data_IF_526602653729
#
_entry.id   IF_526602653729
#
_cell.length_a   1.000
_cell.length_b   1.000
_cell.length_c   1.000
_cell.angle_alpha   90.00
_cell.angle_beta   90.00
_cell.angle_gamma   90.00
#
_symmetry.space_group_name_H-M   'P 1'
#
loop_
_entity.id
_entity.type
_entity.pdbx_description
1 polymer ?
#
# COMPACT_ATOMS: atom_id res chain seq x y z
N UNK A 1 3.90 2.93 -12.22
CA UNK A 1 4.24 4.40 -11.56
C UNK A 1 5.37 4.47 -12.83
N UNK A 2 6.57 3.68 -12.59
CA UNK A 2 7.64 3.74 -13.44
C UNK A 2 7.20 3.31 -14.77
N UNK A 3 6.68 1.93 -15.00
CA UNK A 3 6.33 1.58 -16.21
C UNK A 3 4.92 2.78 -16.99
N UNK A 4 4.50 3.43 -16.54
CA UNK A 4 3.80 4.92 -17.15
C UNK A 4 4.56 5.47 -17.53
N UNK A 5 5.95 5.68 -17.15
CA UNK A 5 6.72 6.97 -17.47
C UNK A 5 8.11 6.45 -18.22
N UNK A 6 8.07 5.21 -18.64
CA UNK A 6 8.91 4.91 -19.92
C UNK A 6 10.24 4.93 -19.08
N UNK A 7 10.12 4.67 -17.80
CA UNK A 7 11.75 4.89 -16.93
C UNK A 7 12.76 3.30 -17.30
N UNK A 8 14.03 3.66 -17.59
CA UNK A 8 14.69 2.62 -17.24
C UNK A 8 14.65 2.02 -15.76
N UNK A 9 14.67 0.56 -16.14
CA UNK A 9 14.86 -0.34 -15.12
C UNK A 9 15.46 0.27 -13.34
N UNK A 10 16.52 0.46 -13.65
CA UNK A 10 17.09 1.52 -12.75
C UNK A 10 16.42 2.56 -12.16
N UNK A 11 16.30 3.48 -13.13
CA UNK A 11 15.66 4.84 -12.53
C UNK A 11 13.90 4.49 -11.89
N UNK A 12 13.47 3.38 -12.40
CA UNK A 12 12.45 3.19 -11.62
C UNK A 12 12.68 2.37 -10.54
N UNK A 13 13.38 1.69 -9.76
CA UNK A 13 13.85 1.04 -8.97
C UNK A 13 14.74 2.53 -7.94
N UNK A 14 14.77 3.25 -8.13
CA UNK A 14 15.42 4.26 -7.33
C UNK A 14 14.12 5.24 -6.91
N UNK A 15 13.52 5.68 -8.29
CA UNK A 15 12.61 6.06 -7.95
C UNK A 15 11.42 5.63 -6.99
N UNK A 16 11.01 4.37 -7.00
CA UNK A 16 9.94 3.79 -6.12
C UNK A 16 10.97 3.88 -4.34
N UNK A 17 12.56 3.34 -4.49
CA UNK A 17 13.12 3.39 -2.83
C UNK A 17 13.00 4.63 -2.39
N UNK A 18 13.09 5.75 -3.07
CA UNK A 18 12.77 7.68 -2.79
C UNK A 18 11.14 7.90 -2.54
N UNK A 19 10.34 7.56 -3.21
CA UNK A 19 9.57 7.50 -2.56
C UNK A 19 8.68 6.41 -1.52
N UNK A 20 9.21 5.36 -1.32
CA UNK A 20 9.21 4.85 -0.10
C UNK A 20 9.72 5.36 1.21
N UNK A 21 10.78 5.90 1.22
CA UNK A 21 11.55 6.63 2.45
C UNK A 21 11.15 7.65 2.52
N UNK A 22 10.44 8.72 1.51
CA UNK A 22 9.95 9.87 1.72
C UNK A 22 8.69 9.69 2.51
N UNK A 23 7.53 8.34 2.26
CA UNK A 23 6.56 7.95 2.81
C UNK A 23 6.83 7.63 4.52
N UNK A 24 7.70 6.98 4.45
CA UNK A 24 8.17 6.88 6.20
C UNK A 24 8.89 7.54 6.75
N UNK A 25 9.10 8.42 6.61
CA UNK A 25 10.12 9.74 7.25
C UNK A 25 8.36 10.98 7.20
N UNK A 26 8.05 11.05 6.38
CA UNK A 26 6.34 11.20 6.25
C UNK A 26 5.58 11.05 7.74
N UNK A 27 5.48 9.94 7.25
CA UNK A 27 4.60 8.43 8.61
C UNK A 27 5.13 9.12 9.95
N UNK A 28 6.32 8.43 10.78
CA UNK A 28 7.07 9.04 11.29
C UNK A 28 6.86 9.87 11.93
N UNK A 29 7.48 11.31 11.66
CA UNK A 29 7.43 12.52 11.47
C UNK A 29 6.23 13.32 12.09
N UNK A 30 4.71 12.94 11.33
CA UNK A 30 3.00 13.40 12.23
C UNK A 30 2.73 12.29 12.76
N UNK A 31 2.69 11.00 12.56
CA UNK A 31 2.09 10.42 13.64
C UNK A 31 2.62 9.69 14.34
N UNK A 32 3.81 9.35 14.73
CA UNK A 32 5.11 8.90 15.24
C UNK A 32 4.54 7.24 15.71
N UNK A 33 3.97 6.73 14.53
CA UNK A 33 4.40 5.45 13.75
C UNK A 33 4.85 4.77 13.21
N UNK A 34 5.51 3.40 13.29
CA UNK A 34 6.07 2.63 12.27
C UNK A 34 5.03 2.34 11.24
N UNK A 35 5.65 2.58 9.73
CA UNK A 35 4.65 2.16 8.48
C UNK A 35 4.24 0.45 9.13
N UNK A 36 5.84 0.17 9.07
CA UNK A 36 5.87 -1.81 9.06
C UNK A 36 5.01 -2.56 10.04
N UNK A 37 4.33 -1.80 10.92
CA UNK A 37 3.96 -2.14 12.26
C UNK A 37 2.67 -2.85 11.77
N UNK A 38 2.41 -3.88 11.66
CA UNK A 38 1.29 -4.72 10.60
C UNK A 38 -0.09 -4.49 11.47
N UNK A 39 -0.24 -4.11 12.83
CA UNK A 39 -1.40 -4.14 13.75
C UNK A 39 -2.14 -2.42 13.68
N UNK A 40 -1.53 -1.92 12.39
CA UNK A 40 -1.79 -0.45 11.76
C UNK A 40 -2.96 -0.40 11.14
N UNK A 41 -3.09 -1.99 10.16
CA UNK A 41 -4.14 -1.88 9.34
C UNK A 41 -4.90 -3.07 9.74
N UNK A 42 -6.07 -2.89 9.03
CA UNK A 42 -7.36 -4.25 9.42
C UNK A 42 -6.79 -5.35 8.35
N UNK A 43 -6.08 -5.21 6.88
CA UNK A 43 -5.83 -6.03 6.23
C UNK A 43 -4.35 -5.99 5.55
N UNK A 44 -3.96 -6.67 5.36
CA UNK A 44 -2.38 -6.28 4.33
C UNK A 44 -2.50 -7.61 3.31
N UNK A 45 -2.26 -7.11 1.82
CA UNK A 45 -1.91 -7.57 0.55
C UNK A 45 -0.86 -8.02 0.39
N UNK A 46 -0.51 -9.23 -0.20
CA UNK A 46 0.68 -9.54 -1.25
C UNK A 46 -0.03 -9.13 -2.83
N UNK A 47 0.52 -7.90 -3.08
CA UNK A 47 0.34 -7.94 -4.70
C UNK A 47 0.87 -8.39 -5.86
N UNK A 48 1.99 -9.16 -5.33
CA UNK A 48 3.04 -10.18 -6.13
C UNK A 48 2.06 -11.53 -6.85
N UNK A 49 1.11 -11.95 -5.66
CA UNK A 49 0.63 -13.25 -5.50
C UNK A 49 -1.03 -13.15 -5.77
N UNK A 50 -1.31 -11.73 -5.34
CA UNK A 50 -3.11 -11.92 -5.37
C UNK A 50 -3.34 -11.03 -6.00
N UNK A 51 -3.99 -11.02 -7.52
CA UNK A 51 -4.33 -10.13 -8.47
C UNK A 51 -5.54 -8.69 -7.80
N UNK A 52 -5.36 -7.94 -8.56
CA UNK A 52 -5.93 -6.34 -8.18
C UNK A 52 -7.22 -7.02 -8.30
N UNK A 53 -8.20 -7.68 -9.03
CA UNK A 53 -9.32 -7.71 -9.18
C UNK A 53 -10.14 -8.73 -7.59
N UNK A 54 -9.41 -9.60 -7.02
CA UNK A 54 -9.57 -10.63 -6.36
C UNK A 54 -9.24 -9.53 -4.62
N UNK A 55 -8.28 -8.34 -4.41
CA UNK A 55 -7.96 -7.90 -3.71
C UNK A 55 -9.60 -6.74 -3.52
N UNK A 56 -9.98 -5.96 -4.72
CA UNK A 56 -10.89 -5.15 -4.93
C UNK A 56 -12.44 -5.96 -4.02
N UNK A 57 -12.72 -6.80 -4.78
CA UNK A 57 -13.31 -8.04 -4.76
C UNK A 57 -13.67 -8.51 -3.13
N UNK A 58 -12.43 -8.61 -2.11
CA UNK A 58 -12.26 -9.10 -0.38
C UNK A 58 -12.65 -7.44 -0.18
N UNK A 59 -11.97 -6.33 -0.47
CA UNK A 59 -12.52 -4.99 0.26
C UNK A 59 -14.24 -4.87 -0.14
N UNK A 60 -14.79 -4.68 -1.14
CA UNK A 60 -16.25 -4.47 -1.27
C UNK A 60 -17.33 -5.77 0.18
N UNK A 61 -16.78 -6.99 0.11
CA UNK A 61 -17.36 -7.56 0.97
C UNK A 61 -16.44 -7.31 2.40
N UNK A 62 -15.46 -6.71 2.83
CA UNK A 62 -15.15 -6.11 4.04
C UNK A 62 -15.81 -5.30 4.18
N UNK A 63 -16.23 -4.33 3.44
CA UNK A 63 -16.86 -3.00 3.79
C UNK A 63 -18.31 -3.04 3.72
N UNK A 64 -18.99 -4.21 3.31
CA UNK A 64 -20.25 -4.46 3.48
C UNK A 64 -20.53 -4.98 4.92
N UNK A 65 -19.60 -5.84 5.80
CA UNK A 65 -19.84 -6.61 7.04
C UNK A 65 -19.56 -5.62 7.69
N UNK A 66 -18.79 -4.65 7.89
CA UNK A 66 -18.36 -3.16 8.45
C UNK A 66 -19.99 -2.21 8.18
N UNK A 67 -20.65 -2.28 7.58
CA UNK A 67 -21.67 -1.11 7.11
C UNK A 67 -22.45 -2.14 7.91
N UNK A 68 -22.55 -3.47 7.58
CA UNK A 68 -24.14 -3.94 8.45
C UNK A 68 -24.04 -4.41 9.59
N UNK A 69 -23.01 -4.13 10.48
CA UNK A 69 -22.76 -3.93 11.97
C UNK A 69 -23.18 -2.94 12.65
N UNK A 70 -24.26 -2.03 12.03
CA UNK A 70 -24.96 -0.58 12.50
C UNK A 70 -26.17 -1.24 12.56
#
# INVERSE_FOLDING_TARGET
MARLKNLPEKEAETLVRSIDVERREFIQQYFKRDREEPSHFDIIFNTKTVPADAICGLLVELLKARSGSR
#
